data_IF_466028331733
#
_entry.id   IF_466028331733
#
_cell.length_a   1.000
_cell.length_b   1.000
_cell.length_c   1.000
_cell.angle_alpha   90.00
_cell.angle_beta   90.00
_cell.angle_gamma   90.00
#
_symmetry.space_group_name_H-M   'P 1'
#
loop_
_entity.id
_entity.type
_entity.pdbx_description
1 polymer ?
#
# COMPACT_ATOMS: atom_id res chain seq x y z
N UNK A 1 51.46 28.94 9.63
CA UNK A 1 51.27 27.47 9.78
C UNK A 1 49.80 27.00 9.25
N UNK A 2 49.72 26.98 8.40
CA UNK A 2 48.32 26.52 7.82
C UNK A 2 48.16 25.03 8.44
N UNK A 3 46.81 24.30 9.45
CA UNK A 3 46.88 23.03 9.43
C UNK A 3 46.73 22.67 7.86
N UNK A 4 47.16 21.67 6.85
CA UNK A 4 46.19 21.00 6.64
C UNK A 4 45.50 20.00 6.94
N UNK A 5 44.62 20.80 7.20
CA UNK A 5 42.92 19.73 7.52
C UNK A 5 42.32 19.26 6.21
N UNK A 6 43.04 18.30 5.68
CA UNK A 6 42.46 17.33 4.82
C UNK A 6 40.94 16.47 5.47
N UNK A 7 40.08 16.72 5.24
CA UNK A 7 39.22 15.45 5.72
C UNK A 7 39.14 13.87 5.46
N UNK A 8 38.83 13.23 6.21
CA UNK A 8 38.82 11.54 6.41
C UNK A 8 37.84 11.17 5.35
N UNK A 9 38.29 10.38 4.32
CA UNK A 9 37.55 9.58 3.15
C UNK A 9 36.33 8.79 3.59
N UNK A 10 35.50 8.66 2.99
CA UNK A 10 34.56 7.92 2.76
C UNK A 10 34.93 6.49 2.60
N UNK A 11 35.07 5.59 3.44
CA UNK A 11 35.90 4.01 3.42
C UNK A 11 36.65 4.10 5.12
N UNK A 12 37.35 5.58 5.13
CA UNK A 12 37.60 5.27 6.42
C UNK A 12 37.64 6.42 7.69
N UNK A 13 36.04 6.85 7.54
CA UNK A 13 35.11 7.47 8.40
C UNK A 13 35.36 7.09 10.18
N UNK A 14 35.49 8.03 11.29
CA UNK A 14 35.25 7.20 12.11
C UNK A 14 33.94 6.49 12.84
N UNK A 15 33.18 6.93 11.50
CA UNK A 15 31.30 5.79 11.82
C UNK A 15 31.65 4.18 11.29
N UNK A 16 32.75 4.45 10.34
CA UNK A 16 33.18 3.02 9.57
C UNK A 16 34.28 2.06 10.91
N UNK A 17 35.20 3.02 11.41
CA UNK A 17 35.97 2.16 12.11
C UNK A 17 35.38 1.61 13.47
N UNK A 18 34.55 2.29 14.07
CA UNK A 18 33.54 2.36 15.31
C UNK A 18 32.14 2.68 15.09
N UNK A 19 31.25 1.72 14.48
CA UNK A 19 30.10 1.71 14.34
C UNK A 19 29.32 2.08 15.91
N UNK A 20 29.57 2.04 17.17
CA UNK A 20 28.98 1.88 18.29
C UNK A 20 29.68 3.19 18.64
N UNK A 21 30.13 4.14 17.89
CA UNK A 21 30.55 5.24 18.61
C UNK A 21 29.56 6.28 18.68
N UNK A 22 29.01 7.08 19.63
CA UNK A 22 27.99 8.33 19.82
C UNK A 22 28.17 9.39 20.39
N UNK A 23 29.43 10.06 20.42
CA UNK A 23 29.99 11.12 20.51
C UNK A 23 31.25 11.08 20.67
N UNK A 24 31.94 12.83 19.52
CA UNK A 24 33.25 12.49 19.11
C UNK A 24 33.42 14.00 18.89
N UNK A 25 34.77 14.41 19.15
CA UNK A 25 35.02 15.57 18.52
C UNK A 25 35.64 15.58 17.42
N UNK A 26 35.65 16.85 16.78
CA UNK A 26 36.28 16.72 15.24
C UNK A 26 36.65 18.48 14.99
N UNK A 27 37.41 18.72 13.74
CA UNK A 27 37.10 19.95 13.43
C UNK A 27 36.36 20.25 11.96
N UNK A 28 36.05 21.71 11.94
CA UNK A 28 35.37 21.95 10.74
C UNK A 28 36.36 22.34 9.40
N UNK A 29 36.55 21.91 8.42
CA UNK A 29 37.35 21.88 7.37
C UNK A 29 37.04 22.64 6.27
N UNK A 30 35.65 22.61 6.05
CA UNK A 30 34.85 23.48 5.39
C UNK A 30 33.92 24.23 5.25
N UNK A 31 32.88 25.27 4.94
CA UNK A 31 31.24 25.20 5.20
C UNK A 31 31.18 26.11 3.98
N UNK A 32 29.96 25.65 3.09
CA UNK A 32 29.70 26.13 1.95
C UNK A 32 28.18 26.51 2.12
N UNK A 33 27.57 27.83 1.52
CA UNK A 33 26.41 28.28 1.45
C UNK A 33 25.37 27.63 0.48
N UNK A 34 24.81 26.68 0.28
CA UNK A 34 24.06 26.61 -1.12
C UNK A 34 22.41 26.96 -1.03
N UNK A 35 22.14 27.58 -2.00
CA UNK A 35 20.73 28.03 -2.19
C UNK A 35 20.08 27.35 -3.04
N UNK A 36 18.71 26.01 -2.40
CA UNK A 36 18.09 25.49 -2.71
C UNK A 36 16.99 25.80 -3.63
N UNK A 37 16.31 25.45 -4.75
CA UNK A 37 15.48 25.59 -6.03
C UNK A 37 14.23 26.37 -4.92
N UNK A 38 14.04 25.91 -3.91
CA UNK A 38 12.72 26.28 -3.25
C UNK A 38 13.54 27.77 -2.87
N UNK A 39 14.52 28.43 -2.87
CA UNK A 39 15.21 29.56 -2.64
C UNK A 39 15.66 29.33 -0.41
N UNK A 40 15.28 28.33 -0.57
CA UNK A 40 15.53 28.11 0.93
C UNK A 40 17.53 28.14 1.58
N UNK A 41 18.07 28.68 2.12
CA UNK A 41 19.60 28.27 2.77
C UNK A 41 19.90 27.46 3.55
N UNK A 42 20.96 26.79 2.90
CA UNK A 42 21.46 25.68 3.89
C UNK A 42 22.73 25.84 3.75
N UNK A 43 23.90 24.96 4.91
CA UNK A 43 24.73 25.27 4.48
C UNK A 43 25.86 23.68 4.22
N UNK A 44 26.49 23.60 3.52
CA UNK A 44 27.22 22.33 2.90
C UNK A 44 28.49 22.10 4.16
N UNK A 45 28.60 21.37 5.43
CA UNK A 45 29.91 21.11 5.99
C UNK A 45 30.53 20.20 5.66
N UNK A 46 31.88 19.88 5.78
CA UNK A 46 33.01 19.07 5.71
C UNK A 46 33.66 19.19 6.73
N UNK A 47 33.71 17.97 7.45
CA UNK A 47 34.54 17.58 8.83
C UNK A 47 35.72 17.33 8.65
N UNK A 48 36.84 17.10 9.37
CA UNK A 48 37.60 16.41 8.98
C UNK A 48 37.55 15.13 9.51
N UNK A 49 37.19 14.54 10.60
CA UNK A 49 36.04 13.07 10.66
C UNK A 49 35.23 13.32 10.87
N UNK A 50 34.09 12.23 11.06
CA UNK A 50 32.47 12.15 11.50
C UNK A 50 32.31 10.75 11.86
N UNK A 51 31.53 10.50 13.12
CA UNK A 51 30.42 9.38 13.41
C UNK A 51 29.19 9.96 12.99
N UNK A 52 29.17 10.23 12.03
CA UNK A 52 27.44 10.57 11.01
C UNK A 52 28.16 9.77 10.00
N UNK A 53 27.20 8.62 9.88
CA UNK A 53 27.35 8.06 8.48
C UNK A 53 26.93 8.56 7.35
N UNK A 54 27.38 9.08 6.51
CA UNK A 54 27.05 9.37 5.08
C UNK A 54 26.34 8.50 4.08
N UNK A 55 25.04 9.02 3.36
CA UNK A 55 24.60 7.49 2.37
C UNK A 55 25.52 7.08 1.94
N UNK A 56 24.44 5.36 1.90
CA UNK A 56 25.77 4.66 0.77
C UNK A 56 25.44 3.18 0.88
N UNK A 57 25.41 2.53 -0.27
CA UNK A 57 25.54 1.23 0.30
C UNK A 57 23.86 0.47 0.24
N UNK A 58 23.12 1.28 -0.08
CA UNK A 58 21.73 1.35 0.37
C UNK A 58 21.24 1.50 1.59
N UNK A 59 21.94 1.98 2.50
CA UNK A 59 21.74 2.34 4.15
C UNK A 59 21.92 3.91 4.10
N UNK A 60 20.66 4.78 4.77
CA UNK A 60 20.11 6.12 4.54
C UNK A 60 21.13 6.59 5.72
N UNK A 61 21.36 7.72 5.12
CA UNK A 61 22.28 8.66 5.87
C UNK A 61 21.66 8.99 7.66
N UNK A 62 22.96 8.95 8.24
CA UNK A 62 22.75 9.13 9.85
C UNK A 62 21.63 10.49 9.85
N UNK A 63 21.35 10.91 11.48
CA UNK A 63 21.06 11.90 11.72
C UNK A 63 21.99 12.74 13.42
N UNK A 64 21.65 13.55 13.41
CA UNK A 64 22.22 14.06 14.98
C UNK A 64 22.28 15.49 14.68
N UNK A 65 23.21 15.81 15.74
CA UNK A 65 23.77 17.00 16.26
C UNK A 65 25.39 17.62 15.94
N UNK A 66 25.57 18.68 15.81
CA UNK A 66 27.05 18.80 15.48
C UNK A 66 26.99 20.40 16.60
N UNK A 67 27.48 20.53 18.18
CA UNK A 67 27.85 21.15 18.84
C UNK A 67 29.14 22.17 18.74
N UNK A 68 28.94 23.46 18.23
CA UNK A 68 29.88 24.23 18.12
C UNK A 68 30.88 24.21 20.04
N UNK A 69 32.23 23.81 20.23
CA UNK A 69 32.51 23.67 21.75
C UNK A 69 33.02 25.33 22.10
N UNK A 70 33.11 26.22 20.93
CA UNK A 70 33.43 27.90 21.61
C UNK A 70 32.13 28.61 21.87
N UNK A 71 31.60 28.43 20.69
CA UNK A 71 29.91 29.15 21.14
C UNK A 71 28.83 28.67 21.91
N UNK A 72 28.88 27.18 22.23
CA UNK A 72 27.75 26.20 22.65
C UNK A 72 26.92 26.26 22.06
N UNK A 73 27.14 26.33 20.89
CA UNK A 73 25.88 26.48 19.82
C UNK A 73 25.69 24.79 18.90
N UNK A 74 24.17 24.26 19.30
CA UNK A 74 23.98 23.05 18.90
C UNK A 74 22.96 23.40 17.66
N UNK A 75 23.41 22.39 16.44
CA UNK A 75 22.79 22.29 15.24
C UNK A 75 22.52 21.18 14.75
N UNK A 76 21.39 20.91 14.46
CA UNK A 76 20.86 19.85 13.96
C UNK A 76 21.16 19.43 12.58
N UNK A 77 22.00 18.13 12.37
CA UNK A 77 22.08 17.38 11.10
C UNK A 77 21.09 16.52 10.45
N UNK A 78 20.33 17.11 9.75
CA UNK A 78 18.91 16.07 9.15
C UNK A 78 19.15 15.40 7.76
N UNK A 79 20.44 15.68 6.92
CA UNK A 79 21.22 14.19 6.27
C UNK A 79 22.51 14.93 5.91
N UNK A 80 23.21 13.42 5.83
CA UNK A 80 24.56 13.58 5.27
C UNK A 80 25.11 13.14 3.83
N UNK A 81 25.35 13.40 2.36
CA UNK A 81 25.72 13.63 1.63
C UNK A 81 26.98 12.54 0.78
N UNK A 82 27.09 11.74 0.39
CA UNK A 82 28.32 11.43 -0.06
C UNK A 82 28.66 12.22 -1.25
N UNK A 83 29.69 12.75 -1.37
CA UNK A 83 30.41 13.33 -2.56
C UNK A 83 31.80 12.53 -2.90
N UNK A 84 31.63 11.85 -3.75
CA UNK A 84 32.68 10.56 -3.93
C UNK A 84 32.92 10.06 -2.57
N UNK A 85 34.41 10.59 -2.26
CA UNK A 85 35.47 10.56 -0.86
C UNK A 85 34.98 10.94 0.21
N UNK A 86 34.04 12.38 0.37
CA UNK A 86 33.70 12.89 1.07
C UNK A 86 32.10 12.66 2.34
N UNK A 87 32.10 13.30 2.82
CA UNK A 87 30.98 13.01 3.60
C UNK A 87 30.39 14.91 4.01
N UNK A 88 29.72 15.36 3.18
CA UNK A 88 28.85 16.66 3.70
C UNK A 88 27.79 16.58 4.22
N UNK A 89 27.67 17.27 5.88
CA UNK A 89 26.87 17.41 6.23
C UNK A 89 25.87 18.63 5.94
N UNK A 90 24.99 18.19 6.05
CA UNK A 90 23.75 19.44 5.34
C UNK A 90 23.32 20.21 6.84
N UNK A 91 23.43 21.58 6.61
CA UNK A 91 22.85 22.13 8.41
C UNK A 91 22.22 23.55 7.82
N UNK A 92 21.41 23.83 8.94
CA UNK A 92 20.15 25.45 8.43
C UNK A 92 21.59 26.31 8.70
N UNK A 93 22.16 26.50 9.78
CA UNK A 93 23.41 27.70 10.46
C UNK A 93 24.50 26.89 9.54
N UNK A 94 25.42 28.35 9.19
CA UNK A 94 26.84 28.15 9.22
C UNK A 94 27.86 27.86 10.37
N UNK A 95 28.80 26.67 10.25
CA UNK A 95 30.08 26.76 11.25
C UNK A 95 31.32 27.36 10.50
N UNK A 96 31.68 27.84 11.67
CA UNK A 96 33.31 28.77 11.14
C UNK A 96 34.36 27.94 10.96
N UNK A 97 35.21 27.78 9.62
CA UNK A 97 36.34 26.79 9.39
C UNK A 97 37.16 26.65 10.63
N UNK A 98 37.76 25.79 10.36
CA UNK A 98 38.44 25.70 11.75
C UNK A 98 38.05 25.25 13.29
N UNK A 99 36.78 25.70 13.47
CA UNK A 99 36.37 25.48 14.28
C UNK A 99 36.19 24.04 15.48
N UNK A 100 36.43 23.76 16.70
CA UNK A 100 36.43 22.61 17.29
C UNK A 100 34.94 22.52 17.63
N UNK A 101 34.65 21.38 17.26
CA UNK A 101 32.76 20.87 17.51
C UNK A 101 33.10 19.33 17.79
N UNK A 102 32.01 19.31 18.59
CA UNK A 102 31.05 17.52 18.91
C UNK A 102 30.18 17.59 18.35
N UNK A 103 30.04 16.17 17.72
CA UNK A 103 29.32 15.32 17.09
C UNK A 103 28.12 14.75 18.10
N UNK A 104 27.11 14.57 18.21
CA UNK A 104 26.49 13.79 18.68
C UNK A 104 25.08 12.72 17.77
N UNK A 105 25.06 11.20 17.62
CA UNK A 105 24.69 10.68 16.96
C UNK A 105 23.35 10.26 17.27
N UNK A 106 22.28 10.60 16.39
CA UNK A 106 20.70 9.72 16.82
C UNK A 106 21.13 8.30 17.28
N UNK A 107 21.37 7.53 18.23
CA UNK A 107 21.55 6.36 18.38
C UNK A 107 20.75 5.36 17.79
N UNK A 108 19.13 5.80 18.22
CA UNK A 108 17.88 5.13 18.17
C UNK A 108 18.16 5.41 16.58
N UNK A 109 18.35 5.90 15.66
CA UNK A 109 17.97 6.10 13.90
C UNK A 109 19.66 4.64 13.77
N UNK A 110 20.58 5.17 13.85
CA UNK A 110 21.45 4.37 14.01
C UNK A 110 21.39 3.01 13.99
N UNK A 111 21.29 2.71 15.01
CA UNK A 111 21.39 1.13 15.69
C UNK A 111 20.26 0.29 15.16
N UNK A 112 18.86 1.50 14.61
CA UNK A 112 17.89 0.25 13.94
C UNK A 112 18.34 0.13 12.30
N UNK A 113 19.07 1.34 11.43
CA UNK A 113 19.90 1.10 10.32
C UNK A 113 20.72 0.43 10.80
N UNK A 114 21.89 -0.22 11.31
CA UNK A 114 22.66 -1.15 11.46
C UNK A 114 21.89 -2.71 11.73
N UNK A 115 20.95 -2.71 12.48
CA UNK A 115 19.91 -3.85 12.31
C UNK A 115 19.29 -4.23 10.43
N UNK A 116 18.82 -3.35 10.13
CA UNK A 116 18.21 -3.82 8.92
C UNK A 116 19.51 -4.49 7.75
N UNK A 117 20.67 -3.92 8.03
CA UNK A 117 22.08 -3.74 7.19
C UNK A 117 22.89 -4.98 7.26
N UNK A 118 23.02 -5.09 8.53
CA UNK A 118 23.01 -6.44 9.05
C UNK A 118 22.41 -7.28 8.85
N UNK A 119 20.96 -7.25 9.44
CA UNK A 119 20.12 -8.33 8.55
C UNK A 119 19.92 -8.93 6.94
N UNK A 120 20.16 -7.60 6.23
CA UNK A 120 19.67 -7.95 4.34
C UNK A 120 21.29 -8.45 4.43
N UNK A 121 22.79 -8.49 4.90
CA UNK A 121 23.76 -9.23 4.92
C UNK A 121 23.71 -11.03 5.05
N UNK A 122 22.97 -10.58 6.28
CA UNK A 122 22.74 -12.26 7.13
C UNK A 122 21.61 -12.70 5.85
N UNK A 123 20.68 -12.10 5.74
CA UNK A 123 19.46 -12.93 4.40
C UNK A 123 19.87 -13.27 3.27
N UNK A 124 20.69 -12.34 2.52
CA UNK A 124 21.61 -12.38 1.66
C UNK A 124 22.82 -13.33 1.35
N UNK A 125 23.26 -14.20 2.36
CA UNK A 125 24.67 -14.99 2.24
C UNK A 125 23.95 -16.35 3.03
N UNK A 126 22.39 -16.31 3.74
CA UNK A 126 21.66 -17.62 3.27
C UNK A 126 20.80 -17.77 2.22
N UNK A 127 20.54 -17.08 1.31
CA UNK A 127 19.62 -16.92 0.34
C UNK A 127 20.56 -17.35 -1.12
N UNK A 128 21.94 -16.77 -0.79
CA UNK A 128 23.03 -17.25 -1.98
C UNK A 128 23.29 -18.87 -1.98
N UNK A 129 22.73 -19.37 -0.49
CA UNK A 129 23.04 -21.45 -0.49
C UNK A 129 22.26 -21.83 -1.61
N UNK A 130 20.46 -20.60 -1.14
CA UNK A 130 19.53 -21.67 -2.88
C UNK A 130 19.83 -21.26 -4.21
N UNK A 131 21.16 -20.73 -4.34
CA UNK A 131 21.41 -19.99 -5.99
C UNK A 131 20.02 -18.65 -6.27
N UNK A 132 19.89 -17.98 -4.73
CA UNK A 132 19.01 -17.17 -4.93
C UNK A 132 19.83 -15.62 -4.50
N UNK A 133 20.72 -15.16 -6.00
CA UNK A 133 21.02 -14.54 -5.60
C UNK A 133 21.07 -12.67 -5.38
N UNK A 134 21.46 -12.26 -5.08
CA UNK A 134 20.88 -10.49 -4.60
C UNK A 134 20.87 -9.81 -5.64
N UNK A 135 20.10 -9.47 -6.24
CA UNK A 135 20.04 -8.47 -7.48
C UNK A 135 20.05 -7.03 -7.07
N UNK A 136 19.25 -6.79 -6.13
CA UNK A 136 19.41 -5.50 -5.83
C UNK A 136 18.51 -5.50 -4.02
N UNK A 137 18.70 -4.53 -3.21
CA UNK A 137 17.84 -4.54 -1.97
C UNK A 137 17.28 -2.63 -1.71
N UNK A 138 16.83 -2.58 -0.71
CA UNK A 138 16.35 -1.33 -0.10
C UNK A 138 16.03 -1.87 1.31
N UNK A 139 16.28 -0.37 1.67
CA UNK A 139 15.98 -0.06 3.03
C UNK A 139 14.64 1.00 3.25
N UNK A 140 13.76 0.61 3.39
CA UNK A 140 12.62 1.57 3.26
C UNK A 140 12.50 2.19 4.87
N UNK A 141 11.32 2.75 4.99
CA UNK A 141 11.38 3.35 6.41
C UNK A 141 10.64 2.78 7.58
N UNK A 142 9.90 1.60 6.86
CA UNK A 142 8.81 0.77 7.87
C UNK A 142 9.69 -1.11 7.22
N UNK A 143 9.36 -0.89 5.91
CA UNK A 143 9.74 -2.44 5.52
C UNK A 143 10.72 -2.44 4.48
N UNK A 144 11.94 -3.46 4.12
CA UNK A 144 12.59 -3.35 3.89
C UNK A 144 12.19 -5.01 2.39
N UNK A 145 12.97 -4.41 1.48
CA UNK A 145 12.90 -5.70 0.10
C UNK A 145 14.20 -6.00 -0.47
N UNK A 146 14.27 -7.50 -0.47
CA UNK A 146 15.51 -7.70 -1.46
C UNK A 146 15.10 -8.37 -2.52
N UNK A 147 15.71 -8.06 -3.76
CA UNK A 147 15.13 -8.32 -5.25
C UNK A 147 16.15 -9.83 -5.50
N UNK A 148 15.67 -10.77 -5.91
CA UNK A 148 15.88 -12.21 -5.93
C UNK A 148 15.36 -12.56 -7.22
N UNK A 149 16.37 -13.50 -8.36
CA UNK A 149 16.03 -13.82 -9.30
C UNK A 149 14.96 -14.49 -10.01
N UNK A 150 14.21 -15.24 -9.15
CA UNK A 150 12.89 -16.14 -8.99
C UNK A 150 11.70 -15.35 -7.96
N UNK A 151 10.39 -15.85 -8.07
CA UNK A 151 9.34 -15.66 -7.28
C UNK A 151 9.94 -17.57 -6.06
N UNK A 152 9.93 -17.48 -4.86
CA UNK A 152 10.13 -18.93 -4.08
C UNK A 152 8.41 -19.18 -3.28
N UNK A 153 8.90 -20.41 -3.44
CA UNK A 153 7.47 -20.42 -2.40
C UNK A 153 7.24 -20.37 -1.57
N UNK A 154 5.93 -20.85 -0.57
CA UNK A 154 5.80 -20.73 0.58
C UNK A 154 6.67 -21.61 1.62
N UNK A 155 6.95 -22.88 1.05
CA UNK A 155 7.85 -23.69 1.83
C UNK A 155 9.56 -23.13 2.14
N UNK A 156 9.50 -22.95 0.47
CA UNK A 156 10.94 -22.27 0.70
C UNK A 156 11.61 -21.02 1.37
N UNK A 157 10.46 -20.35 1.69
CA UNK A 157 10.68 -18.82 2.63
C UNK A 157 10.57 -19.34 4.20
N UNK A 158 9.74 -20.56 4.60
CA UNK A 158 9.59 -20.94 5.84
C UNK A 158 11.12 -21.49 6.08
N UNK A 159 11.71 -22.36 5.40
CA UNK A 159 12.94 -23.59 5.37
C UNK A 159 13.78 -21.99 5.34
N UNK A 160 14.44 -20.94 4.39
CA UNK A 160 14.83 -19.89 4.44
C UNK A 160 14.83 -19.04 6.45
N UNK A 161 13.95 -19.00 6.36
CA UNK A 161 13.16 -18.20 7.72
C UNK A 161 14.06 -18.63 8.69
N UNK A 162 13.67 -20.35 8.83
CA UNK A 162 14.33 -20.90 9.81
C UNK A 162 15.85 -20.58 9.98
N UNK A 163 16.25 -21.26 9.12
CA UNK A 163 18.01 -20.99 8.71
C UNK A 163 18.92 -19.12 9.19
N UNK A 164 17.93 -18.31 9.27
CA UNK A 164 18.21 -16.95 9.31
C UNK A 164 18.23 -17.48 10.47
N UNK A 165 17.18 -17.40 11.07
CA UNK A 165 16.93 -17.13 12.65
C UNK A 165 17.60 -18.19 13.58
N UNK A 166 18.17 -19.35 12.79
CA UNK A 166 19.32 -20.19 13.60
C UNK A 166 20.57 -19.19 13.78
N UNK A 167 20.92 -18.96 12.46
CA UNK A 167 22.14 -18.30 12.58
C UNK A 167 21.95 -16.48 13.14
N UNK A 168 20.94 -16.42 13.19
CA UNK A 168 20.77 -14.96 15.06
C UNK A 168 21.00 -15.49 16.37
N UNK A 169 20.19 -16.93 16.76
CA UNK A 169 20.19 -17.52 17.88
C UNK A 169 21.95 -18.02 18.20
N UNK A 170 22.44 -18.71 17.01
CA UNK A 170 24.18 -18.53 17.30
C UNK A 170 24.88 -17.53 17.26
N UNK A 171 24.27 -16.20 17.57
CA UNK A 171 25.23 -14.86 17.64
C UNK A 171 26.26 -14.84 17.31
N UNK A 172 26.72 -15.40 16.21
CA UNK A 172 27.95 -15.64 15.04
C UNK A 172 28.01 -13.99 15.02
N UNK A 173 29.85 -13.99 14.76
CA UNK A 173 30.66 -12.68 15.34
C UNK A 173 30.36 -12.07 13.79
N UNK A 174 30.86 -11.05 13.59
CA UNK A 174 30.46 -10.26 12.55
C UNK A 174 31.90 -9.07 12.26
N UNK A 175 32.65 -9.17 11.60
CA UNK A 175 33.84 -8.71 11.58
C UNK A 175 34.19 -7.86 10.48
N UNK A 176 34.65 -6.36 10.08
CA UNK A 176 34.70 -5.70 8.97
C UNK A 176 36.32 -5.66 8.86
N UNK A 177 37.08 -5.97 7.65
CA UNK A 177 38.18 -5.80 7.54
C UNK A 177 38.61 -5.03 6.06
N UNK A 178 39.65 -4.65 5.72
CA UNK A 178 40.39 -4.19 4.89
C UNK A 178 41.57 -4.72 4.27
N UNK A 179 40.87 -5.60 3.12
CA UNK A 179 41.82 -6.53 2.08
C UNK A 179 42.42 -5.59 1.81
N UNK A 180 43.25 -6.19 0.77
CA UNK A 180 44.03 -5.74 -0.14
C UNK A 180 43.27 -5.47 -1.75
N UNK A 181 43.32 -4.50 -2.42
CA UNK A 181 42.66 -4.36 -3.43
C UNK A 181 42.39 -5.23 -4.57
N UNK A 182 43.48 -6.01 -5.01
CA UNK A 182 43.93 -7.58 -5.64
C UNK A 182 42.51 -8.29 -5.45
N UNK A 183 42.44 -8.79 -3.65
CA UNK A 183 41.47 -9.95 -2.84
C UNK A 183 39.89 -9.89 -3.12
N UNK A 184 39.40 -8.58 -3.52
CA UNK A 184 38.12 -7.86 -3.66
C UNK A 184 37.75 -8.05 -4.90
N UNK A 185 36.43 -8.77 -5.00
CA UNK A 185 35.67 -8.42 -5.99
C UNK A 185 34.51 -6.88 -6.20
N UNK A 186 35.08 -5.97 -7.26
CA UNK A 186 35.04 -4.78 -6.91
C UNK A 186 33.69 -4.72 -7.93
N UNK A 187 33.16 -5.43 -8.71
CA UNK A 187 31.72 -5.20 -9.83
C UNK A 187 30.56 -4.74 -8.73
N UNK A 188 30.66 -4.95 -7.57
CA UNK A 188 29.44 -4.45 -6.83
C UNK A 188 30.15 -2.80 -6.20
N UNK A 189 31.18 -2.00 -6.29
CA UNK A 189 31.51 -0.96 -6.01
C UNK A 189 30.28 0.31 -7.03
N UNK A 190 30.09 1.28 -6.40
CA UNK A 190 29.50 2.41 -7.47
C UNK A 190 30.54 2.95 -7.78
N UNK A 191 30.28 3.38 -9.29
CA UNK A 191 31.07 3.65 -10.34
C UNK A 191 31.65 5.10 -9.79
N UNK A 192 31.27 5.86 -9.37
CA UNK A 192 31.81 7.03 -8.59
C UNK A 192 32.56 7.30 -7.55
N UNK A 193 32.88 5.58 -7.24
CA UNK A 193 33.56 5.88 -6.03
C UNK A 193 35.35 5.56 -6.97
N UNK A 194 35.85 6.33 -6.38
CA UNK A 194 37.49 6.34 -6.28
C UNK A 194 38.29 4.78 -6.02
N UNK A 195 38.10 3.58 -6.34
CA UNK A 195 38.74 2.91 -5.67
C UNK A 195 40.17 2.81 -5.53
N UNK A 196 41.01 3.82 -6.23
CA UNK A 196 42.03 4.04 -6.06
C UNK A 196 43.15 4.56 -5.18
N UNK A 197 42.37 5.89 -4.55
CA UNK A 197 42.29 6.68 -3.41
C UNK A 197 41.41 6.79 -2.31
N UNK A 198 40.30 5.09 -2.19
CA UNK A 198 39.21 5.15 -1.35
C UNK A 198 40.05 4.06 -0.73
N UNK A 199 39.29 3.83 0.27
CA UNK A 199 39.67 2.49 1.12
C UNK A 199 38.11 1.06 0.80
N UNK A 200 38.35 -0.25 0.85
CA UNK A 200 37.91 -1.22 0.19
C UNK A 200 37.76 -1.73 1.61
N UNK A 201 36.31 -1.95 2.35
CA UNK A 201 35.90 -2.90 3.12
C UNK A 201 35.15 -3.87 2.97
N UNK A 202 35.25 -4.68 3.58
CA UNK A 202 34.23 -6.14 3.39
C UNK A 202 34.01 -6.47 4.86
N UNK A 203 33.14 -6.41 4.95
CA UNK A 203 32.44 -6.90 6.24
C UNK A 203 31.82 -8.56 5.91
N UNK A 204 32.49 -9.59 6.79
CA UNK A 204 32.49 -11.15 7.27
C UNK A 204 31.46 -11.55 8.12
N UNK A 205 30.38 -11.87 7.87
CA UNK A 205 30.00 -12.82 9.24
C UNK A 205 29.81 -14.24 9.44
N UNK A 206 30.53 -14.65 10.73
CA UNK A 206 31.77 -15.76 10.36
C UNK A 206 31.97 -16.74 9.18
N UNK A 207 32.04 -17.25 8.70
CA UNK A 207 32.12 -17.95 7.34
C UNK A 207 30.64 -17.72 6.32
N UNK A 208 29.80 -17.13 6.63
CA UNK A 208 28.48 -17.36 5.81
C UNK A 208 28.95 -15.95 4.89
N UNK A 209 28.90 -14.98 4.95
CA UNK A 209 29.01 -13.86 4.14
C UNK A 209 30.79 -13.57 4.09
N UNK A 210 30.90 -13.14 3.19
CA UNK A 210 32.24 -12.09 2.90
C UNK A 210 32.14 -11.15 1.30
N UNK A 211 31.24 -10.00 1.81
CA UNK A 211 30.85 -8.66 0.82
C UNK A 211 30.92 -7.53 0.54
N UNK A 212 32.07 -6.53 0.05
CA UNK A 212 32.36 -5.40 0.26
C UNK A 212 31.19 -4.58 0.65
N UNK A 213 31.08 -4.17 1.72
CA UNK A 213 30.33 -2.94 2.36
C UNK A 213 30.60 -2.28 2.85
N UNK A 214 30.67 -0.48 2.57
CA UNK A 214 31.04 0.47 3.20
C UNK A 214 29.86 1.29 4.34
N UNK A 215 29.03 0.08 4.56
CA UNK A 215 27.95 0.92 5.72
C UNK A 215 28.61 0.49 6.98
N UNK A 216 27.70 0.39 8.00
CA UNK A 216 27.79 0.62 9.62
C UNK A 216 26.76 -0.62 10.25
N UNK A 217 27.77 -1.59 11.03
CA UNK A 217 27.39 -3.13 10.91
C UNK A 217 27.23 -3.62 12.33
N UNK A 218 26.40 -4.50 12.55
CA UNK A 218 26.43 -4.68 13.90
C UNK A 218 27.82 -5.36 14.08
N UNK A 219 28.26 -5.72 15.53
CA UNK A 219 29.20 -7.04 16.14
C UNK A 219 28.89 -8.17 15.54
N UNK A 220 27.69 -8.87 16.26
CA UNK A 220 27.12 -10.21 16.08
C UNK A 220 25.73 -10.42 15.37
N UNK A 221 25.58 -11.18 14.94
CA UNK A 221 24.18 -11.62 14.76
C UNK A 221 22.83 -11.90 15.56
N UNK A 222 23.46 -11.88 16.64
CA UNK A 222 22.16 -11.58 17.68
C UNK A 222 21.82 -10.49 17.92
N UNK A 223 22.54 -9.62 17.96
CA UNK A 223 21.92 -8.41 17.85
C UNK A 223 21.22 -7.83 16.94
N UNK A 224 20.87 -8.16 15.84
CA UNK A 224 19.69 -8.25 14.99
C UNK A 224 18.32 -8.31 15.54
N UNK A 225 18.47 -9.35 16.67
CA UNK A 225 17.25 -9.88 17.16
C UNK A 225 16.66 -10.94 16.75
N UNK A 226 16.06 -10.11 15.54
CA UNK A 226 15.02 -11.03 14.75
C UNK A 226 15.16 -10.80 13.27
N UNK A 227 14.89 -11.45 12.59
CA UNK A 227 14.11 -10.76 10.81
C UNK A 227 13.28 -11.85 10.62
N UNK A 228 12.26 -11.41 9.43
CA UNK A 228 11.01 -11.62 9.39
C UNK A 228 9.95 -11.32 7.86
N UNK A 229 10.87 -12.54 6.91
CA UNK A 229 10.49 -12.73 5.80
C UNK A 229 8.66 -12.29 5.54
N UNK A 230 8.12 -11.36 4.96
CA UNK A 230 7.02 -11.82 4.71
C UNK A 230 6.04 -11.24 3.18
N UNK A 231 5.69 -10.93 2.72
CA UNK A 231 5.26 -11.25 1.48
C UNK A 231 6.05 -10.51 0.29
N UNK A 232 5.75 -11.31 -1.17
CA UNK A 232 6.70 -11.14 -2.18
C UNK A 232 6.11 -10.65 -3.37
N UNK A 233 6.47 -9.62 -4.04
CA UNK A 233 6.14 -8.15 -5.33
C UNK A 233 6.68 -9.33 -6.61
N UNK A 234 6.11 -9.33 -7.51
CA UNK A 234 6.64 -9.44 -8.89
C UNK A 234 7.76 -7.95 -9.28
N UNK A 235 8.95 -8.50 -9.41
CA UNK A 235 10.00 -7.61 -10.04
C UNK A 235 9.91 -7.49 -11.25
N UNK A 236 10.74 -7.30 -12.31
CA UNK A 236 11.26 -6.76 -13.43
C UNK A 236 11.93 -7.94 -14.05
N UNK A 237 11.68 -8.67 -15.15
CA UNK A 237 12.00 -9.31 -16.01
C UNK A 237 12.08 -10.92 -14.95
N UNK A 238 10.96 -11.28 -14.06
CA UNK A 238 10.82 -12.32 -13.19
C UNK A 238 11.78 -12.26 -12.01
N UNK A 239 12.19 -11.34 -11.74
CA UNK A 239 12.47 -11.24 -10.50
C UNK A 239 11.54 -10.84 -9.08
N UNK A 240 11.85 -11.07 -8.56
CA UNK A 240 10.67 -11.33 -6.72
C UNK A 240 11.48 -10.01 -5.76
N UNK A 241 10.87 -9.26 -5.30
CA UNK A 241 10.72 -8.54 -4.19
C UNK A 241 10.39 -9.36 -3.17
N UNK A 242 11.29 -9.95 -2.43
CA UNK A 242 10.80 -10.65 -1.22
C UNK A 242 11.13 -9.33 0.09
N UNK A 243 10.15 -8.90 0.74
CA UNK A 243 9.94 -8.20 1.85
C UNK A 243 10.56 -8.51 3.16
N UNK A 244 10.77 -7.72 4.03
CA UNK A 244 11.60 -8.36 5.45
C UNK A 244 11.49 -6.89 5.78
N UNK A 245 11.43 -7.15 7.46
CA UNK A 245 11.46 -6.49 8.26
C UNK A 245 12.65 -7.00 9.41
N UNK A 246 13.83 -5.89 10.25
CA UNK A 246 14.59 -6.86 10.82
C UNK A 246 14.69 -5.96 12.35
N UNK A 247 14.93 -6.21 13.23
CA UNK A 247 15.33 -5.81 14.87
C UNK A 247 13.82 -5.22 15.49
N UNK A 248 14.34 -3.74 15.89
CA UNK A 248 12.96 -3.16 16.43
C UNK A 248 12.17 -3.04 15.62
N UNK A 249 12.29 -3.25 14.68
CA UNK A 249 11.10 -2.82 13.41
C UNK A 249 9.82 -4.11 13.67
N UNK A 250 10.71 -5.33 14.17
CA UNK A 250 9.72 -6.84 13.89
C UNK A 250 8.46 -6.43 15.29
N UNK A 251 8.79 -5.84 16.03
CA UNK A 251 8.12 -5.53 17.38
C UNK A 251 7.12 -4.65 16.95
N UNK A 252 6.84 -3.40 16.16
CA UNK A 252 6.49 -2.37 15.83
C UNK A 252 5.41 -2.95 14.56
N UNK A 253 5.84 -3.92 13.59
CA UNK A 253 5.19 -4.65 12.43
C UNK A 253 4.46 -5.53 13.39
N UNK A 254 4.78 -6.38 14.67
CA UNK A 254 3.96 -7.31 15.12
C UNK A 254 3.02 -6.68 15.76
N UNK A 255 2.94 -5.30 16.29
CA UNK A 255 2.10 -4.45 16.90
C UNK A 255 1.11 -4.26 16.52
N UNK A 256 1.20 -3.37 15.14
CA UNK A 256 0.42 -3.32 14.08
C UNK A 256 -0.42 -4.34 13.90
N UNK A 257 0.26 -5.41 13.01
CA UNK A 257 -0.70 -6.54 12.85
C UNK A 257 -1.70 -7.60 13.92
N UNK A 258 -1.10 -7.59 15.28
CA UNK A 258 -2.37 -7.94 16.16
C UNK A 258 -3.27 -6.75 16.87
N UNK A 259 -2.96 -5.51 16.13
CA UNK A 259 -3.90 -4.32 16.41
C UNK A 259 -5.05 -4.56 15.14
N UNK A 260 -4.62 -5.17 14.13
CA UNK A 260 -5.55 -5.00 12.69
C UNK A 260 -6.24 -6.53 13.39
N UNK A 261 -5.72 -7.51 13.43
CA UNK A 261 -6.45 -9.09 14.03
C UNK A 261 -7.39 -8.38 15.15
N UNK A 262 -7.03 -7.71 15.80
CA UNK A 262 -7.66 -7.91 17.61
C UNK A 262 -9.20 -7.00 16.93
N UNK A 263 -9.05 -6.42 15.68
CA UNK A 263 -10.05 -5.58 15.51
C UNK A 263 -11.67 -5.83 14.78
N UNK A 264 -10.65 -7.12 13.82
CA UNK A 264 -11.27 -7.64 13.20
C UNK A 264 -11.87 -9.12 14.16
N UNK A 265 -11.31 -9.69 15.03
CA UNK A 265 -11.91 -10.64 16.03
C UNK A 265 -13.00 -9.83 16.69
N UNK A 266 -12.64 -8.50 17.22
CA UNK A 266 -14.09 -8.14 17.71
C UNK A 266 -15.05 -8.17 17.02
N UNK A 267 -14.86 -7.89 15.60
CA UNK A 267 -15.71 -7.63 14.62
C UNK A 267 -16.57 -8.58 14.71
N UNK A 268 -16.57 -9.80 14.03
CA UNK A 268 -16.10 -11.01 13.63
C UNK A 268 -16.44 -11.83 14.87
N UNK A 269 -16.98 -11.13 16.59
CA UNK A 269 -17.61 -12.17 17.59
C UNK A 269 -16.21 -13.48 17.91
N UNK A 270 -15.12 -13.75 17.46
CA UNK A 270 -14.49 -14.88 17.41
C UNK A 270 -12.79 -14.27 17.98
N UNK A 271 -12.21 -15.75 18.35
CA UNK A 271 -10.80 -15.49 18.94
C UNK A 271 -10.14 -15.27 17.66
N UNK A 272 -8.25 -14.57 17.51
CA UNK A 272 -7.52 -14.05 16.22
C UNK A 272 -7.49 -15.17 15.37
N UNK A 273 -7.10 -16.34 15.78
CA UNK A 273 -6.71 -17.86 15.20
C UNK A 273 -8.18 -18.51 14.14
N UNK A 274 -9.60 -17.94 14.71
CA UNK A 274 -10.90 -18.28 14.42
C UNK A 274 -11.44 -16.96 13.44
N UNK A 275 -10.45 -16.15 12.62
CA UNK A 275 -10.96 -15.21 11.81
C UNK A 275 -11.39 -15.89 10.42
N UNK A 276 -9.91 -16.41 10.15
CA UNK A 276 -10.68 -16.97 8.64
C UNK A 276 -11.53 -17.48 8.53
N UNK A 277 -11.50 -18.56 9.48
CA UNK A 277 -12.64 -19.79 9.39
C UNK A 277 -14.47 -19.19 9.25
N UNK A 278 -14.49 -17.97 10.29
CA UNK A 278 -15.46 -16.93 10.45
C UNK A 278 -15.87 -15.97 9.45
N UNK A 279 -14.85 -15.52 8.41
CA UNK A 279 -14.92 -15.07 7.11
C UNK A 279 -15.65 -16.11 6.06
N UNK A 280 -15.20 -16.93 6.36
CA UNK A 280 -15.61 -18.75 5.09
C UNK A 280 -17.30 -18.54 5.52
N UNK A 281 -17.10 -19.02 7.14
CA UNK A 281 -19.15 -18.74 7.16
C UNK A 281 -19.67 -17.99 6.99
N UNK A 282 -18.87 -16.51 7.25
CA UNK A 282 -20.00 -15.50 6.68
C UNK A 282 -20.22 -15.54 4.90
N UNK A 283 -18.91 -15.60 4.35
CA UNK A 283 -19.01 -15.97 3.00
C UNK A 283 -20.22 -16.98 2.58
N UNK A 284 -20.02 -18.14 2.59
CA UNK A 284 -21.01 -18.94 3.01
C UNK A 284 -22.47 -18.30 3.10
N UNK A 285 -23.10 -17.76 4.61
CA UNK A 285 -24.12 -17.70 4.63
C UNK A 285 -24.39 -16.28 3.79
N UNK A 286 -23.58 -15.12 3.58
CA UNK A 286 -24.20 -14.64 2.20
C UNK A 286 -24.32 -14.94 1.01
N UNK A 287 -23.63 -15.64 0.56
CA UNK A 287 -24.29 -16.27 -0.49
C UNK A 287 -25.60 -16.93 -0.43
N UNK A 288 -25.43 -17.79 0.63
CA UNK A 288 -27.24 -18.71 1.13
C UNK A 288 -28.39 -16.94 1.39
N UNK A 289 -28.08 -16.39 1.69
CA UNK A 289 -29.09 -15.44 1.92
C UNK A 289 -29.38 -14.42 0.59
N UNK A 290 -28.76 -14.44 0.10
CA UNK A 290 -28.49 -13.90 -1.79
C UNK A 290 -29.58 -15.00 -2.47
N UNK A 291 -29.19 -15.92 -2.73
CA UNK A 291 -29.83 -17.21 -3.21
C UNK A 291 -31.36 -17.25 -2.52
N UNK A 292 -31.41 -16.88 -1.10
CA UNK A 292 -32.81 -16.84 -0.54
C UNK A 292 -33.61 -15.86 -0.91
N UNK A 293 -33.12 -14.31 -0.98
CA UNK A 293 -33.79 -13.29 -1.66
C UNK A 293 -34.21 -13.21 -3.13
N UNK A 294 -33.09 -13.97 -3.88
CA UNK A 294 -34.03 -14.18 -5.12
C UNK A 294 -35.22 -15.10 -5.23
N UNK A 295 -35.22 -16.35 -4.40
CA UNK A 295 -36.34 -17.05 -4.30
C UNK A 295 -37.41 -16.42 -4.02
N UNK A 296 -37.34 -15.40 -3.40
CA UNK A 296 -38.27 -14.89 -2.51
C UNK A 296 -39.11 -13.69 -3.86
N UNK A 297 -38.00 -13.11 -4.12
CA UNK A 297 -38.63 -11.95 -5.46
C UNK A 297 -38.80 -12.52 -6.30
N UNK A 298 -38.59 -13.93 -6.74
CA UNK A 298 -39.16 -15.06 -8.03
C UNK A 298 -40.56 -15.01 -7.39
N UNK A 299 -41.05 -15.82 -6.03
CA UNK A 299 -42.12 -15.90 -5.71
C UNK A 299 -43.16 -15.18 -5.09
N UNK A 300 -42.65 -13.94 -4.94
CA UNK A 300 -43.30 -12.87 -4.72
C UNK A 300 -43.41 -12.19 -6.29
N UNK A 301 -42.69 -12.19 -7.36
CA UNK A 301 -43.38 -12.06 -8.92
C UNK A 301 -44.06 -12.70 -9.62
N UNK A 302 -44.23 -13.81 -8.54
CA UNK A 302 -45.37 -14.84 -9.65
C UNK A 302 -46.92 -14.40 -8.89
N UNK A 303 -47.25 -14.39 -7.75
CA UNK A 303 -47.92 -13.51 -7.03
C UNK A 303 -48.57 -12.61 -7.61
N UNK A 304 -47.68 -11.41 -7.58
CA UNK A 304 -47.76 -9.86 -8.44
C UNK A 304 -48.66 -10.30 -9.37
N UNK A 305 -47.69 -11.35 -10.55
CA UNK A 305 -48.31 -11.38 -11.75
C UNK A 305 -49.86 -11.88 -12.23
N UNK A 306 -50.04 -12.94 -11.55
CA UNK A 306 -51.29 -13.44 -10.85
C UNK A 306 -52.60 -12.55 -10.90
N UNK A 307 -52.06 -11.25 -9.97
CA UNK A 307 -52.79 -10.39 -9.84
C UNK A 307 -52.99 -9.33 -11.42
N UNK A 308 -52.29 -9.22 -11.93
CA UNK A 308 -51.84 -8.39 -12.80
C UNK A 308 -52.73 -8.98 -14.38
N UNK A 309 -52.62 -11.07 -14.15
CA UNK A 309 -53.29 -11.44 -14.87
C UNK A 309 -54.79 -11.44 -14.90
N UNK A 310 -55.09 -10.94 -13.43
CA UNK A 310 -56.81 -11.07 -13.38
C UNK A 310 -57.10 -10.00 -14.23
N UNK A 311 -56.23 -8.68 -13.99
CA UNK A 311 -56.52 -7.47 -14.24
C UNK A 311 -56.83 -7.80 -15.64
N UNK A 312 -55.84 -8.22 -16.06
CA UNK A 312 -55.58 -8.21 -17.94
C UNK A 312 -56.70 -9.05 -18.49
N UNK A 313 -57.22 -9.95 -17.45
CA UNK A 313 -58.84 -10.18 -18.04
C UNK A 313 -59.44 -9.63 -18.51
N UNK A 314 -60.33 -8.78 -17.51
CA UNK A 314 -61.59 -7.69 -17.13
C UNK A 314 -60.99 -6.50 -17.86
N UNK A 315 -59.83 -6.14 -17.98
CA UNK A 315 -59.55 -4.44 -18.32
C UNK A 315 -58.27 -4.47 -19.49
N UNK A 316 -58.54 -3.40 -20.19
CA UNK A 316 -57.72 -3.38 -21.05
C UNK A 316 -56.14 -2.94 -20.92
N UNK A 317 -55.44 -2.26 -20.09
CA UNK A 317 -54.75 -1.78 -18.92
C UNK A 317 -54.71 -2.31 -17.63
N UNK A 318 -53.38 -2.77 -17.26
CA UNK A 318 -52.86 -3.54 -15.65
C UNK A 318 -51.95 -2.50 -15.71
N UNK A 319 -51.84 -1.72 -14.21
CA UNK A 319 -50.85 -1.59 -13.70
C UNK A 319 -50.01 -2.10 -12.75
N UNK A 320 -48.89 -1.71 -12.03
CA UNK A 320 -48.36 -2.09 -11.31
C UNK A 320 -47.08 -1.32 -10.49
N UNK A 321 -47.28 -0.54 -9.17
CA UNK A 321 -46.19 0.01 -8.27
C UNK A 321 -46.07 -0.35 -7.20
N UNK A 322 -44.83 -0.54 -6.91
CA UNK A 322 -44.13 -0.98 -5.59
C UNK A 322 -42.59 0.10 -5.55
N UNK A 323 -42.80 1.07 -4.33
CA UNK A 323 -41.77 1.01 -3.82
C UNK A 323 -40.38 0.41 -3.18
N UNK A 324 -39.62 0.80 -3.54
CA UNK A 324 -37.90 0.11 -3.30
C UNK A 324 -37.65 -1.28 -3.48
N UNK A 325 -37.88 -1.14 -5.15
CA UNK A 325 -38.03 -2.38 -5.67
C UNK A 325 -37.15 -2.72 -7.39
N UNK A 326 -37.18 -1.48 -7.68
CA UNK A 326 -36.12 -1.14 -8.45
C UNK A 326 -36.27 -1.78 -10.00
N UNK A 327 -35.56 -1.96 -10.85
CA UNK A 327 -35.52 -1.94 -12.47
C UNK A 327 -35.47 -3.74 -12.85
N UNK A 328 -34.72 -4.30 -11.25
CA UNK A 328 -34.81 -5.60 -11.75
C UNK A 328 -36.05 -6.50 -11.25
N UNK A 329 -36.80 -6.28 -10.48
CA UNK A 329 -37.84 -6.63 -9.85
C UNK A 329 -38.97 -6.49 -10.57
N UNK A 330 -39.33 -5.19 -11.32
CA UNK A 330 -39.96 -5.37 -12.36
C UNK A 330 -39.70 -6.16 -13.67
N UNK A 331 -38.21 -6.11 -14.26
CA UNK A 331 -38.30 -6.91 -14.98
C UNK A 331 -38.43 -8.42 -15.13
N UNK A 332 -38.54 -8.93 -13.73
CA UNK A 332 -38.61 -10.61 -12.88
C UNK A 332 -40.43 -10.46 -13.10
N UNK A 333 -41.29 -9.76 -12.90
CA UNK A 333 -42.15 -9.57 -12.72
C UNK A 333 -42.88 -9.38 -14.58
N UNK A 334 -42.27 -8.62 -15.12
CA UNK A 334 -42.66 -8.76 -16.89
C UNK A 334 -42.00 -10.32 -17.31
N UNK A 335 -41.23 -10.63 -17.38
CA UNK A 335 -40.25 -12.14 -17.61
C UNK A 335 -41.32 -13.29 -17.19
N UNK A 336 -42.20 -12.93 -15.73
CA UNK A 336 -43.15 -14.04 -15.20
C UNK A 336 -44.48 -13.66 -16.30
N UNK A 337 -45.23 -12.72 -16.70
CA UNK A 337 -46.22 -12.16 -16.94
C UNK A 337 -45.99 -12.42 -18.85
N UNK A 338 -44.82 -11.97 -18.91
CA UNK A 338 -45.01 -11.78 -20.31
C UNK A 338 -45.06 -12.52 -21.58
N UNK A 339 -45.62 -13.79 -21.59
CA UNK A 339 -46.42 -15.21 -22.15
C UNK A 339 -47.81 -14.69 -22.00
N UNK A 340 -48.31 -14.64 -21.09
CA UNK A 340 -49.74 -14.52 -20.72
C UNK A 340 -50.42 -12.71 -20.91
N UNK A 341 -49.57 -11.81 -21.15
CA UNK A 341 -50.41 -10.78 -21.64
C UNK A 341 -51.53 -10.77 -23.00
N UNK A 342 -53.09 -10.89 -22.90
CA UNK A 342 -53.47 -10.83 -24.35
C UNK A 342 -52.96 -9.52 -25.24
N UNK A 343 -53.35 -9.53 -26.61
CA UNK A 343 -52.84 -9.63 -27.75
C UNK A 343 -53.87 -8.00 -27.79
N UNK A 344 -53.10 -6.86 -27.64
CA UNK A 344 -53.59 -5.21 -27.41
C UNK A 344 -53.89 -4.63 -26.27
N UNK A 345 -53.42 -5.62 -24.92
CA UNK A 345 -53.71 -5.35 -23.92
C UNK A 345 -52.57 -4.42 -23.44
N UNK A 346 -52.43 -3.41 -22.33
CA UNK A 346 -51.08 -2.90 -21.83
C UNK A 346 -50.88 -3.22 -20.64
N UNK A 347 -49.73 -3.70 -19.87
CA UNK A 347 -49.05 -3.67 -18.76
C UNK A 347 -47.98 -2.77 -18.60
N UNK A 348 -48.22 -1.83 -17.30
CA UNK A 348 -47.33 -0.89 -17.24
C UNK A 348 -46.69 -1.15 -15.71
N UNK A 349 -45.46 -1.60 -15.60
CA UNK A 349 -44.70 -1.55 -14.11
C UNK A 349 -43.82 -0.54 -13.46
N UNK A 350 -44.63 -0.02 -12.29
CA UNK A 350 -43.78 1.31 -11.87
C UNK A 350 -43.23 0.88 -10.59
N UNK A 351 -41.82 1.58 -10.35
CA UNK A 351 -41.40 1.31 -9.09
C UNK A 351 -40.42 2.78 -8.34
N UNK A 352 -40.84 3.38 -7.69
CA UNK A 352 -39.50 4.11 -7.24
C UNK A 352 -39.01 3.56 -6.05
N UNK A 353 -37.58 4.16 -5.86
CA UNK A 353 -36.38 3.91 -4.93
C UNK A 353 -36.83 5.10 -3.75
N UNK A 354 -35.82 5.02 -2.66
CA UNK A 354 -35.91 5.60 -1.35
C UNK A 354 -35.25 7.25 -1.65
N UNK A 355 -34.34 7.11 -2.85
CA UNK A 355 -33.84 8.47 -3.18
C UNK A 355 -34.54 9.08 -3.94
N UNK A 356 -36.05 9.26 -4.40
CA UNK A 356 -37.25 9.27 -5.44
C UNK A 356 -36.76 9.19 -6.84
N UNK A 357 -35.69 8.29 -6.87
CA UNK A 357 -35.32 8.01 -8.32
C UNK A 357 -36.51 6.54 -8.71
N UNK A 358 -36.89 6.36 -9.82
CA UNK A 358 -37.52 5.42 -10.32
C UNK A 358 -37.43 4.52 -11.45
N UNK A 359 -37.85 3.48 -12.07
CA UNK A 359 -37.98 2.78 -13.02
C UNK A 359 -39.18 2.98 -13.51
N UNK A 360 -39.87 2.53 -14.97
CA UNK A 360 -40.68 2.21 -15.60
C UNK A 360 -40.27 1.38 -16.22
N UNK A 361 -41.89 0.54 -16.72
CA UNK A 361 -41.59 -0.83 -17.65
C UNK A 361 -42.91 -0.49 -18.46
N UNK A 362 -43.11 -0.35 -20.08
CA UNK A 362 -44.35 -0.56 -20.24
C UNK A 362 -44.48 -1.79 -21.91
N UNK A 363 -45.26 -2.98 -21.28
CA UNK A 363 -45.05 -3.74 -22.36
C UNK A 363 -46.40 -3.98 -23.02
N UNK A 364 -46.57 -3.68 -24.14
CA UNK A 364 -47.98 -4.16 -25.19
C UNK A 364 -47.67 -4.49 -26.83
N UNK A 365 -48.12 -5.59 -27.07
CA UNK A 365 -48.28 -6.04 -28.76
C UNK A 365 -48.74 -4.65 -29.24
N UNK A 366 -49.22 -3.59 -29.04
CA UNK A 366 -49.70 -2.39 -30.07
C UNK A 366 -48.96 -1.35 -29.68
N UNK A 367 -48.02 -0.97 -30.23
CA UNK A 367 -46.86 -0.37 -30.50
C UNK A 367 -47.36 1.40 -30.80
N UNK A 368 -48.34 1.74 -31.25
CA UNK A 368 -48.84 3.20 -30.89
C UNK A 368 -49.58 3.48 -29.68
N UNK A 369 -50.31 2.33 -28.94
CA UNK A 369 -50.87 2.60 -27.66
C UNK A 369 -49.56 2.52 -26.88
N UNK A 370 -48.40 1.98 -27.02
CA UNK A 370 -47.25 2.36 -26.05
C UNK A 370 -46.51 3.77 -25.63
N UNK A 371 -46.64 3.92 -27.37
CA UNK A 371 -45.81 5.03 -27.66
C UNK A 371 -46.74 6.79 -26.71
N UNK A 372 -48.48 6.29 -26.94
CA UNK A 372 -49.30 7.64 -26.51
C UNK A 372 -49.14 7.64 -24.78
N UNK A 373 -49.21 6.33 -24.22
CA UNK A 373 -49.05 6.41 -22.28
C UNK A 373 -47.44 6.53 -22.42
N UNK A 374 -46.54 6.12 -22.90
CA UNK A 374 -45.04 6.72 -22.66
C UNK A 374 -44.79 8.23 -22.91
N UNK A 375 -45.53 8.57 -23.90
CA UNK A 375 -45.84 10.33 -24.06
C UNK A 375 -45.90 10.93 -23.04
N UNK A 376 -46.88 10.31 -22.16
CA UNK A 376 -47.91 10.98 -21.58
C UNK A 376 -47.47 10.89 -20.27
N UNK A 377 -46.86 9.94 -19.64
CA UNK A 377 -45.71 9.82 -18.67
C UNK A 377 -44.58 10.92 -18.72
N UNK A 378 -44.02 10.90 -20.06
CA UNK A 378 -42.94 11.87 -19.58
C UNK A 378 -43.33 13.05 -19.60
N UNK A 379 -44.95 13.69 -19.90
CA UNK A 379 -45.69 15.10 -19.44
C UNK A 379 -45.85 15.17 -17.97
N UNK A 380 -45.78 13.83 -16.99
CA UNK A 380 -46.33 13.92 -16.08
C UNK A 380 -44.98 13.43 -14.95
N UNK A 381 -44.20 13.14 -15.41
CA UNK A 381 -42.63 13.52 -15.06
C UNK A 381 -41.24 13.78 -15.98
N UNK A 382 -40.96 14.79 -14.97
CA UNK A 382 -40.10 15.81 -15.97
C UNK A 382 -38.86 15.19 -16.36
N UNK A 383 -38.43 14.33 -14.90
CA UNK A 383 -37.17 13.53 -15.16
C UNK A 383 -37.15 11.92 -16.19
N UNK A 384 -38.20 11.62 -16.64
CA UNK A 384 -38.49 10.23 -17.06
C UNK A 384 -37.56 10.69 -18.66
N UNK A 385 -36.56 9.23 -18.47
CA UNK A 385 -35.55 9.40 -19.98
C UNK A 385 -35.76 7.50 -20.40
N UNK A 386 -36.10 7.66 -21.25
CA UNK A 386 -36.89 6.14 -21.94
C UNK A 386 -37.03 5.81 -23.41
N UNK A 387 -37.00 4.67 -23.64
CA UNK A 387 -37.18 4.04 -25.35
C UNK A 387 -37.70 2.27 -25.45
N UNK A 388 -37.80 2.26 -26.39
CA UNK A 388 -38.60 1.25 -26.96
C UNK A 388 -39.68 0.81 -27.99
N UNK A 389 -39.98 -0.17 -28.76
CA UNK A 389 -40.66 -0.52 -29.56
C UNK A 389 -41.82 -1.04 -28.15
N UNK A 390 -42.52 -2.55 -28.44
CA UNK A 390 -43.09 -3.12 -27.61
C UNK A 390 -43.31 -3.52 -26.52
N UNK A 391 -41.76 -3.45 -25.70
CA UNK A 391 -41.33 -3.33 -24.20
C UNK A 391 -40.82 -1.44 -24.36
N UNK A 392 -41.41 -1.08 -23.74
CA UNK A 392 -40.70 0.37 -23.44
C UNK A 392 -39.93 0.34 -22.33
N UNK A 393 -39.11 1.05 -21.96
CA UNK A 393 -38.18 1.13 -20.56
C UNK A 393 -37.65 2.58 -20.21
N UNK A 394 -38.21 2.67 -19.31
CA UNK A 394 -37.64 4.53 -18.40
C UNK A 394 -36.75 4.30 -17.04
N UNK A 395 -36.16 5.22 -17.00
CA UNK A 395 -35.29 5.44 -15.98
C UNK A 395 -35.68 6.72 -15.69
N UNK A 396 -36.06 7.20 -14.14
CA UNK A 396 -36.49 8.80 -14.03
C UNK A 396 -35.25 8.61 -12.75
N UNK A 397 -34.75 10.00 -13.00
CA UNK A 397 -33.11 10.06 -12.08
C UNK A 397 -33.94 10.55 -10.75
N UNK A 398 -35.19 11.46 -10.78
CA UNK A 398 -35.71 11.78 -9.58
C UNK A 398 -37.58 12.43 -10.05
N UNK A 399 -37.96 11.99 -8.62
CA UNK A 399 -39.60 12.31 -8.98
C UNK A 399 -39.84 13.67 -8.07
N UNK A 400 -40.42 14.76 -8.56
CA UNK A 400 -40.58 16.14 -8.33
C UNK A 400 -41.97 15.96 -7.37
N UNK A 401 -41.75 16.63 -6.42
CA UNK A 401 -43.09 16.56 -5.42
C UNK A 401 -44.25 16.38 -5.26
N UNK A 402 -44.93 15.29 -5.88
CA UNK A 402 -46.61 15.18 -5.90
C UNK A 402 -46.45 14.39 -7.64
N UNK A 403 -45.65 14.34 -7.96
CA UNK A 403 -45.23 13.54 -9.37
C UNK A 403 -46.04 12.20 -9.58
N UNK A 404 -45.70 11.26 -8.23
CA UNK A 404 -46.11 9.83 -8.22
C UNK A 404 -47.48 9.86 -8.14
N UNK A 405 -48.25 10.43 -7.05
CA UNK A 405 -49.62 10.27 -7.19
C UNK A 405 -50.16 10.68 -8.11
N UNK A 406 -49.66 11.89 -9.01
CA UNK A 406 -50.27 11.79 -10.44
C UNK A 406 -50.40 11.09 -11.19
N UNK A 407 -48.69 10.43 -11.56
CA UNK A 407 -48.80 9.07 -12.17
C UNK A 407 -49.92 7.97 -11.64
N UNK A 408 -49.76 7.85 -10.16
CA UNK A 408 -50.73 6.80 -9.84
C UNK A 408 -51.97 7.04 -10.13
N UNK A 409 -52.64 8.28 -10.06
CA UNK A 409 -54.20 8.76 -10.49
C UNK A 409 -54.16 8.42 -11.96
N UNK A 410 -53.20 9.03 -12.84
CA UNK A 410 -53.38 8.47 -14.35
C UNK A 410 -53.51 6.99 -14.53
N UNK A 411 -52.65 6.51 -13.97
CA UNK A 411 -52.57 4.68 -14.45
C UNK A 411 -53.73 4.17 -13.67
N UNK A 412 -54.67 5.05 -12.36
CA UNK A 412 -56.00 4.20 -12.11
C UNK A 412 -57.37 4.66 -13.18
N UNK A 413 -56.74 5.92 -13.97
CA UNK A 413 -58.09 6.27 -14.64
C UNK A 413 -57.95 5.49 -15.99
N UNK A 414 -56.63 5.20 -16.40
CA UNK A 414 -56.35 4.28 -17.18
C UNK A 414 -56.65 2.98 -17.33
N UNK A 415 -56.09 2.66 -16.36
CA UNK A 415 -57.15 1.12 -16.03
C UNK A 415 -58.17 0.94 -15.99
N UNK A 416 -59.05 1.95 -15.45
CA UNK A 416 -60.61 1.99 -15.20
C UNK A 416 -61.24 2.41 -16.40
N UNK A 417 -61.15 2.66 -17.68
CA UNK A 417 -61.26 2.93 -18.66
C UNK A 417 -61.93 4.68 -18.53
N UNK A 418 -61.81 5.43 -17.80
CA UNK A 418 -62.06 6.77 -17.33
C UNK A 418 -61.48 8.04 -18.05
N UNK A 419 -60.61 7.42 -19.12
CA UNK A 419 -59.86 8.26 -19.86
C UNK A 419 -59.97 8.72 -21.09
#
# INVERSE_FOLDING_TARGET
MGLDLSSTVVGALQCQRDSYLKSFETSVVSCKEVINKDKSIQYEVELHDTILFPEGGGQPSDSGFITDLAKNSRLEVFHIKRDKLKAIHLTQEPLEVGSKVNLDLNWAKRFDYMQQHTGQHLLSAILDKYDLKTLSWSMGDSLNYIEIPRKISDEEVERIQEEVTEQIINNVSISVTIPHQDDVNTSKIPEDYDINQGILRVIKIGDLDNNPCCGTHLSSTGQVASIVLLHQLSGRGGASRLYFVAGSRVVKYLAKIHKIAKANSSELSCQIDEISDKIEALNVNYRKALKRETLLKENLSNFEAQQIESDLKEKDVAYFYKSNSGLDYLSLILKTISKKIPDGKVLILLSSDDTNSGSIIIQSSNFSRTQEISNKLKELITNLKGGGKNKWQGKISKFEKGEIDQVLKYLEALQSNLI
#
